data_IF_721163854453
#
_entry.id   IF_721163854453
#
_cell.length_a   1.000
_cell.length_b   1.000
_cell.length_c   1.000
_cell.angle_alpha   90.00
_cell.angle_beta   90.00
_cell.angle_gamma   90.00
#
_symmetry.space_group_name_H-M   'P 1'
#
loop_
_entity.id
_entity.type
_entity.pdbx_description
1 polymer ?
#
# COMPACT_ATOMS: atom_id res chain seq x y z
N UNK A 1 3.72 31.47 17.05
CA UNK A 1 3.67 30.38 15.91
C UNK A 1 2.90 29.30 17.01
N UNK A 2 1.50 28.89 17.05
CA UNK A 2 1.23 27.34 17.84
C UNK A 2 1.36 26.46 17.01
N UNK A 3 2.49 25.42 17.63
CA UNK A 3 1.93 23.76 16.67
C UNK A 3 0.51 23.69 16.55
N UNK A 4 0.17 23.07 15.47
CA UNK A 4 -1.15 22.44 14.86
C UNK A 4 -0.95 20.95 14.04
N UNK A 5 -1.51 20.29 14.12
CA UNK A 5 -1.82 19.17 12.91
C UNK A 5 -3.15 18.87 12.49
N UNK A 6 -3.11 18.64 11.21
CA UNK A 6 -4.40 17.58 10.45
C UNK A 6 -3.95 16.13 10.18
N UNK A 7 -5.21 15.67 10.80
CA UNK A 7 -5.10 13.64 11.03
C UNK A 7 -5.51 13.83 9.25
N UNK A 8 -5.34 12.68 8.47
CA UNK A 8 -5.80 12.03 7.86
C UNK A 8 -5.90 10.48 7.78
N UNK A 9 -7.02 9.93 7.83
CA UNK A 9 -7.09 8.40 8.37
C UNK A 9 -7.64 7.59 6.93
N UNK A 10 -6.92 6.17 6.60
CA UNK A 10 -6.99 5.42 5.40
C UNK A 10 -7.68 4.28 6.10
N UNK A 11 -8.33 3.91 5.71
CA UNK A 11 -9.06 2.83 5.88
C UNK A 11 -9.04 2.10 4.62
N UNK A 12 -7.89 0.84 3.78
CA UNK A 12 -7.98 -0.01 2.80
C UNK A 12 -7.58 1.48 2.09
N UNK A 13 -8.38 1.54 0.64
CA UNK A 13 -8.36 2.79 -0.36
C UNK A 13 -8.71 4.44 -0.05
N UNK A 14 -9.66 3.88 1.00
CA UNK A 14 -10.51 5.21 1.15
C UNK A 14 -10.11 5.78 2.09
N UNK A 15 -10.16 7.06 2.19
CA UNK A 15 -9.85 8.19 2.98
C UNK A 15 -10.54 8.83 3.85
N UNK A 16 -10.75 9.45 5.14
CA UNK A 16 -11.64 9.81 5.71
C UNK A 16 -11.76 11.17 5.96
N UNK A 17 -12.89 12.02 5.42
CA UNK A 17 -12.82 13.58 5.46
C UNK A 17 -14.19 13.94 6.74
N UNK A 18 -13.95 14.74 6.89
CA UNK A 18 -14.38 15.20 8.56
C UNK A 18 -15.47 16.57 7.87
N UNK A 19 -16.77 16.63 8.05
CA UNK A 19 -17.29 18.25 7.86
C UNK A 19 -17.57 18.40 9.28
N UNK A 20 -16.61 20.10 8.93
CA UNK A 20 -17.08 21.04 9.77
C UNK A 20 -18.29 20.97 10.64
N UNK A 21 -18.63 21.50 11.69
CA UNK A 21 -19.77 21.76 12.19
C UNK A 21 -19.85 23.53 11.90
N UNK A 22 -21.54 23.76 11.29
CA UNK A 22 -22.13 24.94 11.09
C UNK A 22 -21.46 26.12 11.54
N UNK A 23 -21.45 25.89 13.40
CA UNK A 23 -21.34 26.81 14.21
C UNK A 23 -19.44 27.02 14.72
N UNK A 24 -18.69 26.40 13.65
CA UNK A 24 -17.33 27.01 13.83
C UNK A 24 -16.64 28.10 13.21
N UNK A 25 -16.12 29.01 13.94
CA UNK A 25 -15.44 30.12 13.10
C UNK A 25 -14.92 30.08 12.08
N UNK A 26 -14.02 28.75 11.82
CA UNK A 26 -13.49 28.80 10.06
C UNK A 26 -13.88 27.38 9.76
N UNK A 27 -14.33 28.41 8.14
CA UNK A 27 -14.86 27.55 6.99
C UNK A 27 -15.89 26.18 7.48
N UNK A 28 -16.72 27.10 7.78
CA UNK A 28 -17.95 26.13 8.95
C UNK A 28 -18.66 24.93 7.14
N UNK A 29 -19.09 23.92 7.61
CA UNK A 29 -19.50 23.01 6.90
C UNK A 29 -18.52 22.08 5.73
N UNK A 30 -17.33 22.88 5.70
CA UNK A 30 -16.29 22.65 4.79
C UNK A 30 -15.80 21.25 5.28
N UNK A 31 -15.29 20.52 3.96
CA UNK A 31 -14.66 18.99 4.37
C UNK A 31 -13.44 19.61 4.69
N UNK A 32 -12.67 18.61 5.50
CA UNK A 32 -11.67 18.73 5.81
C UNK A 32 -10.86 17.50 6.64
N UNK A 33 -9.44 17.07 6.77
CA UNK A 33 -9.20 16.67 7.70
C UNK A 33 -9.46 16.61 9.35
N UNK A 34 -9.24 15.95 9.64
CA UNK A 34 -9.42 16.25 11.58
C UNK A 34 -7.90 16.69 12.44
N UNK A 35 -8.70 18.38 12.10
CA UNK A 35 -7.71 19.40 12.83
C UNK A 35 -7.47 19.17 14.63
N UNK A 36 -6.51 19.40 14.96
CA UNK A 36 -5.92 19.72 16.22
C UNK A 36 -4.98 20.74 16.76
N UNK A 37 -4.40 21.39 17.66
CA UNK A 37 -3.66 22.21 18.11
C UNK A 37 -2.75 21.38 19.16
N UNK A 38 -1.46 21.26 19.27
CA UNK A 38 -0.60 20.66 19.87
C UNK A 38 0.96 20.33 19.57
N UNK A 39 2.07 19.66 19.96
CA UNK A 39 2.59 19.53 19.85
C UNK A 39 2.76 18.23 18.81
N UNK A 40 3.05 17.85 17.74
CA UNK A 40 3.15 16.96 16.32
C UNK A 40 4.30 15.55 17.08
N UNK A 41 5.07 15.75 17.41
CA UNK A 41 5.96 15.03 17.93
C UNK A 41 5.14 13.99 19.03
N UNK A 42 4.32 14.60 19.88
CA UNK A 42 3.56 13.50 20.73
C UNK A 42 2.26 13.05 20.08
N UNK A 43 2.39 11.92 19.83
CA UNK A 43 1.56 10.74 19.23
C UNK A 43 -0.02 10.62 20.04
N UNK A 44 0.88 10.42 21.34
CA UNK A 44 -0.60 10.23 22.12
C UNK A 44 -1.28 11.52 22.36
N UNK A 45 -1.36 12.80 22.17
CA UNK A 45 -1.96 13.50 22.18
C UNK A 45 -2.58 13.67 20.99
N UNK A 46 -2.07 13.37 19.86
CA UNK A 46 -2.34 13.03 18.48
C UNK A 46 -3.64 12.21 18.22
N UNK A 47 -3.36 11.18 18.88
CA UNK A 47 -4.39 10.19 18.91
C UNK A 47 -5.12 10.24 19.82
N UNK A 48 -5.38 10.63 20.85
CA UNK A 48 -6.40 11.25 21.59
C UNK A 48 -7.16 12.27 21.15
N UNK A 49 -7.11 13.13 19.82
CA UNK A 49 -7.75 13.88 19.75
C UNK A 49 -8.42 13.61 18.84
N UNK A 50 -8.22 12.47 17.81
CA UNK A 50 -8.75 11.48 17.13
C UNK A 50 -9.53 10.87 17.50
N UNK A 51 -9.58 10.50 18.34
CA UNK A 51 -9.99 9.09 19.70
C UNK A 51 -11.53 10.21 19.93
N UNK A 52 -11.01 11.38 20.22
CA UNK A 52 -12.31 12.30 21.09
C UNK A 52 -13.05 12.83 20.02
N UNK A 53 -13.00 13.07 19.02
CA UNK A 53 -13.82 13.60 18.13
C UNK A 53 -14.57 12.28 16.61
N UNK A 54 -13.90 11.17 16.54
CA UNK A 54 -14.29 10.29 15.99
C UNK A 54 -14.48 8.99 16.35
N UNK A 55 -14.68 8.98 17.60
CA UNK A 55 -14.80 7.62 17.99
C UNK A 55 -13.75 6.82 17.88
N UNK A 56 -12.99 6.36 16.87
CA UNK A 56 -12.11 5.49 16.62
C UNK A 56 -11.27 5.32 17.81
N UNK A 57 -10.91 4.18 18.60
CA UNK A 57 -9.98 4.06 19.53
C UNK A 57 -8.47 3.58 19.19
N UNK A 58 -7.99 3.89 19.82
CA UNK A 58 -6.10 3.94 19.88
C UNK A 58 -5.85 3.27 19.03
N UNK A 59 -6.25 1.57 19.71
CA UNK A 59 -5.79 0.28 19.35
C UNK A 59 -6.17 -0.06 17.47
N UNK A 60 -7.23 1.06 16.88
CA UNK A 60 -7.56 1.02 16.01
C UNK A 60 -6.68 1.63 15.10
N UNK A 61 -5.78 2.72 15.46
CA UNK A 61 -5.08 3.64 14.64
C UNK A 61 -3.44 3.03 14.56
N UNK A 62 -3.03 3.35 13.61
CA UNK A 62 -1.79 2.88 12.97
C UNK A 62 -0.69 4.27 12.58
N UNK A 63 0.03 4.79 13.22
CA UNK A 63 0.59 6.01 12.57
C UNK A 63 1.21 5.89 11.63
N UNK A 64 1.29 6.41 10.22
CA UNK A 64 2.23 5.92 9.30
C UNK A 64 3.53 7.18 8.67
N UNK A 65 2.78 8.25 8.95
CA UNK A 65 4.03 9.20 8.90
C UNK A 65 3.43 10.71 8.80
N UNK A 66 4.18 11.49 9.01
CA UNK A 66 4.01 13.11 9.01
C UNK A 66 4.59 13.60 7.85
N UNK A 67 4.10 15.01 7.12
CA UNK A 67 4.23 15.58 6.34
C UNK A 67 5.23 16.80 6.66
N UNK A 68 5.22 17.58 5.45
CA UNK A 68 6.03 19.11 6.06
C UNK A 68 4.99 20.03 6.55
N UNK A 69 5.46 20.82 7.89
CA UNK A 69 4.79 22.05 8.48
C UNK A 69 4.32 22.96 7.55
N UNK A 70 3.11 23.46 7.47
CA UNK A 70 2.79 24.65 6.70
C UNK A 70 2.35 25.83 7.25
N UNK A 71 2.40 26.85 6.70
CA UNK A 71 1.64 28.13 7.76
C UNK A 71 0.34 28.01 7.36
N UNK A 72 -0.40 28.30 8.57
CA UNK A 72 -2.04 28.22 8.07
C UNK A 72 -3.04 29.11 8.77
N UNK A 73 -3.67 30.47 8.04
CA UNK A 73 -4.37 31.08 8.86
C UNK A 73 -5.66 30.68 9.42
N UNK A 74 -5.49 30.13 10.93
CA UNK A 74 -6.75 29.55 11.29
C UNK A 74 -7.10 30.49 12.40
N UNK A 75 -8.73 31.01 12.95
CA UNK A 75 -9.18 32.21 13.95
C UNK A 75 -7.94 33.08 14.18
N UNK A 76 -7.61 34.01 13.14
CA UNK A 76 -6.88 34.84 12.85
C UNK A 76 -5.77 34.63 13.52
N UNK A 77 -5.17 33.29 13.91
CA UNK A 77 -3.82 33.27 13.79
C UNK A 77 -3.39 32.47 13.17
N UNK A 78 -1.71 33.08 12.66
CA UNK A 78 -0.97 31.84 12.05
C UNK A 78 -0.51 30.67 13.12
N UNK A 79 -0.54 29.57 12.26
CA UNK A 79 -0.51 28.32 12.95
C UNK A 79 0.24 27.34 11.85
N UNK A 80 1.66 26.84 12.27
CA UNK A 80 2.55 25.56 12.01
C UNK A 80 1.38 24.36 11.85
N UNK A 81 0.84 24.22 10.50
CA UNK A 81 -0.05 22.73 10.96
C UNK A 81 0.72 21.99 9.94
N UNK A 82 1.35 20.50 10.63
CA UNK A 82 1.59 19.74 10.03
C UNK A 82 0.59 18.47 9.74
N UNK A 83 0.32 17.83 8.51
CA UNK A 83 -0.54 16.70 8.18
C UNK A 83 0.41 15.14 8.61
N UNK A 84 -0.70 15.02 9.02
CA UNK A 84 -0.35 13.49 9.41
C UNK A 84 -1.05 12.59 9.44
N UNK A 85 -0.72 11.27 8.98
CA UNK A 85 -1.86 10.16 7.76
C UNK A 85 -1.71 8.77 8.98
N UNK A 86 -3.00 8.39 9.20
CA UNK A 86 -3.05 7.15 9.83
C UNK A 86 -3.73 5.81 9.10
N UNK A 87 -3.61 5.18 9.61
CA UNK A 87 -4.19 3.79 8.80
C UNK A 87 -5.20 3.13 10.40
N UNK A 88 -6.70 3.27 9.96
CA UNK A 88 -7.62 2.30 11.00
C UNK A 88 -7.62 1.27 10.14
N UNK A 89 -8.01 0.38 11.21
CA UNK A 89 -8.87 -0.84 10.89
C UNK A 89 -9.99 -1.18 10.99
N UNK A 90 -10.82 0.12 11.32
CA UNK A 90 -12.14 0.23 11.33
C UNK A 90 -12.56 1.47 10.58
N UNK A 91 -14.08 1.32 10.24
CA UNK A 91 -14.92 2.07 9.43
C UNK A 91 -15.44 3.20 10.17
N UNK A 92 -16.41 2.72 11.30
CA UNK A 92 -17.03 2.94 11.93
C UNK A 92 -16.64 4.70 12.90
N UNK A 93 -17.48 5.30 12.10
CA UNK A 93 -16.85 6.98 12.96
C UNK A 93 -17.88 7.65 13.33
N UNK A 94 -17.56 8.23 15.07
CA UNK A 94 -18.84 9.04 15.37
C UNK A 94 -18.40 10.50 15.74
N UNK A 95 -18.84 11.47 14.35
CA UNK A 95 -18.70 12.74 14.36
C UNK A 95 -19.23 13.25 15.45
N UNK A 96 -18.00 13.81 16.04
CA UNK A 96 -18.22 14.75 17.28
C UNK A 96 -17.25 16.20 17.64
N UNK A 97 -18.05 17.49 18.74
CA UNK A 97 -17.29 18.89 18.85
C UNK A 97 -17.42 19.20 17.86
N UNK A 98 -16.46 19.93 16.88
CA UNK A 98 -16.20 20.18 16.07
C UNK A 98 -16.49 20.04 14.24
N UNK A 99 -17.21 18.68 14.24
CA UNK A 99 -17.48 18.21 13.08
C UNK A 99 -19.23 17.44 13.63
N UNK A 100 -19.81 17.82 12.44
CA UNK A 100 -21.23 17.31 12.49
C UNK A 100 -21.37 16.50 11.25
N UNK A 101 -20.55 15.89 10.63
CA UNK A 101 -20.69 14.59 9.60
C UNK A 101 -19.06 13.85 8.89
N UNK A 102 -18.91 13.06 8.35
CA UNK A 102 -17.76 12.49 7.91
C UNK A 102 -18.01 11.72 6.35
N UNK A 103 -17.15 11.41 5.72
CA UNK A 103 -17.32 10.53 4.71
C UNK A 103 -15.85 9.69 4.31
N UNK A 104 -15.99 8.70 4.24
CA UNK A 104 -15.01 7.66 3.07
C UNK A 104 -15.03 7.61 1.93
N UNK A 105 -14.29 8.27 1.48
CA UNK A 105 -14.18 8.57 0.15
C UNK A 105 -12.92 7.76 -0.84
N UNK A 106 -12.58 7.86 -2.19
CA UNK A 106 -11.80 7.90 -2.66
C UNK A 106 -10.53 8.76 -2.70
N UNK A 107 -9.62 8.65 -2.63
CA UNK A 107 -8.35 9.77 -2.69
C UNK A 107 -8.39 10.74 -3.99
N UNK A 108 -8.79 9.91 -5.26
CA UNK A 108 -8.91 11.00 -6.01
C UNK A 108 -9.86 12.11 -6.10
N UNK A 109 -10.80 11.63 -5.52
CA UNK A 109 -11.93 12.23 -5.20
C UNK A 109 -11.76 13.90 -5.11
N UNK A 110 -10.87 13.67 -3.79
CA UNK A 110 -10.20 14.89 -2.52
C UNK A 110 -10.15 16.48 -3.93
N UNK A 111 -9.50 16.00 -4.90
CA UNK A 111 -9.32 16.98 -6.13
C UNK A 111 -10.60 17.56 -6.61
N UNK A 112 -11.45 16.69 -6.54
CA UNK A 112 -12.76 17.38 -7.29
C UNK A 112 -13.86 17.77 -5.72
N UNK A 113 -13.42 17.60 -4.58
CA UNK A 113 -13.91 17.91 -3.81
C UNK A 113 -14.48 19.30 -3.72
N UNK A 114 -16.28 19.55 -3.92
CA UNK A 114 -16.32 20.95 -3.69
C UNK A 114 -16.53 21.54 -2.06
N UNK A 115 -16.36 22.65 -2.00
CA UNK A 115 -16.45 22.94 -0.23
C UNK A 115 -15.69 22.11 0.53
N UNK A 116 -14.33 22.32 0.33
CA UNK A 116 -13.50 21.86 1.16
C UNK A 116 -12.45 22.66 1.64
N UNK A 117 -11.68 22.69 2.57
CA UNK A 117 -10.85 23.72 3.40
C UNK A 117 -9.69 23.65 2.17
N UNK A 118 -9.33 25.36 2.44
CA UNK A 118 -8.72 25.79 0.90
C UNK A 118 -6.73 24.85 1.27
N UNK A 119 -6.24 24.29 2.23
CA UNK A 119 -5.13 23.38 2.14
C UNK A 119 -5.65 21.65 2.19
N UNK A 120 -7.12 21.39 1.80
CA UNK A 120 -6.88 20.00 2.53
C UNK A 120 -6.19 19.30 1.06
N UNK A 121 -6.52 19.77 -0.30
CA UNK A 121 -5.84 18.83 -1.31
C UNK A 121 -4.32 18.76 -1.29
N UNK A 122 -3.33 20.09 -0.63
CA UNK A 122 -1.84 20.11 -0.39
C UNK A 122 -1.64 19.53 0.56
N UNK A 123 -2.33 19.41 1.62
CA UNK A 123 -1.68 18.50 3.42
C UNK A 123 -2.01 17.41 2.69
N UNK A 124 -2.88 16.87 2.19
CA UNK A 124 -3.25 15.04 1.99
C UNK A 124 -2.38 14.75 0.87
N UNK A 125 -2.12 15.91 0.01
CA UNK A 125 -1.30 15.17 -0.75
C UNK A 125 0.72 15.13 -0.63
N UNK A 126 0.95 15.88 0.64
CA UNK A 126 2.27 15.94 1.47
C UNK A 126 2.03 14.49 2.20
N UNK A 127 1.23 13.49 2.54
CA UNK A 127 0.95 12.32 3.27
C UNK A 127 0.80 11.72 2.53
N UNK A 128 0.09 12.16 1.13
CA UNK A 128 -0.36 10.17 0.55
C UNK A 128 0.26 9.56 -0.05
N UNK A 129 0.25 8.70 -0.53
CA UNK A 129 1.52 7.90 -1.61
C UNK A 129 0.96 6.94 -2.88
N UNK A 130 1.33 6.74 -3.47
CA UNK A 130 0.74 5.54 -4.66
C UNK A 130 1.62 4.67 -5.00
N UNK A 131 0.87 3.54 -5.31
CA UNK A 131 1.95 2.21 -6.26
C UNK A 131 2.36 2.84 -7.36
N UNK A 132 3.74 2.87 -7.72
CA UNK A 132 4.25 2.48 -9.13
C UNK A 132 4.60 1.50 -9.49
N UNK A 133 4.08 0.90 -10.83
CA UNK A 133 4.51 -0.30 -11.33
C UNK A 133 6.13 -0.32 -12.22
N UNK A 134 7.17 -0.62 -11.99
CA UNK A 134 8.22 -0.64 -12.70
C UNK A 134 8.34 -2.07 -13.35
N UNK A 135 8.77 -2.07 -15.12
CA UNK A 135 9.00 -3.29 -15.29
C UNK A 135 10.80 -3.50 -15.57
N UNK A 136 10.86 -4.69 -15.36
CA UNK A 136 12.40 -4.84 -15.28
C UNK A 136 12.68 -6.45 -16.21
N UNK A 137 13.57 -6.35 -16.18
CA UNK A 137 14.16 -7.70 -17.11
C UNK A 137 14.06 -8.94 -15.96
N UNK A 138 13.11 -9.89 -16.51
CA UNK A 138 13.15 -10.91 -15.58
C UNK A 138 14.29 -11.49 -14.82
N UNK A 139 13.99 -12.24 -14.08
CA UNK A 139 14.97 -12.69 -12.83
C UNK A 139 16.19 -11.38 -12.40
N UNK A 140 16.14 -10.11 -13.25
CA UNK A 140 16.17 -9.00 -12.24
C UNK A 140 15.77 -8.33 -11.35
N UNK A 141 14.83 -8.59 -10.84
CA UNK A 141 14.02 -7.59 -9.90
C UNK A 141 14.83 -7.58 -8.50
N UNK A 142 15.19 -8.44 -8.22
CA UNK A 142 16.17 -7.85 -7.06
C UNK A 142 16.98 -7.24 -7.11
N UNK A 143 18.13 -7.58 -8.01
CA UNK A 143 18.93 -6.50 -8.54
C UNK A 143 18.58 -5.36 -8.68
N UNK A 144 17.42 -5.10 -9.08
CA UNK A 144 17.11 -4.02 -9.40
C UNK A 144 16.61 -2.65 -8.08
N UNK A 145 15.76 -3.92 -7.30
CA UNK A 145 15.72 -3.35 -6.09
C UNK A 145 16.55 -3.16 -5.19
N UNK A 146 17.64 -3.78 -4.99
CA UNK A 146 19.05 -3.32 -4.32
C UNK A 146 19.92 -2.08 -5.34
N UNK A 147 19.72 -2.09 -6.05
CA UNK A 147 20.09 -0.87 -6.95
C UNK A 147 19.23 0.36 -6.55
N UNK A 148 17.92 0.28 -6.11
CA UNK A 148 16.77 1.38 -6.07
C UNK A 148 17.53 2.04 -4.53
N UNK A 149 17.50 0.74 -3.54
CA UNK A 149 18.24 0.90 -1.97
C UNK A 149 19.55 1.36 -1.95
N UNK A 150 20.41 1.23 -3.23
CA UNK A 150 21.49 1.83 -3.20
C UNK A 150 21.73 3.38 -3.52
N UNK A 151 20.63 3.88 -4.33
CA UNK A 151 21.07 5.25 -5.02
C UNK A 151 20.13 6.08 -4.01
N UNK A 152 19.28 5.40 -3.28
CA UNK A 152 18.40 6.20 -2.04
C UNK A 152 19.86 6.33 -1.26
N UNK A 153 20.29 5.56 -0.60
CA UNK A 153 21.30 5.32 0.53
C UNK A 153 22.73 6.20 0.35
N UNK A 154 22.68 6.59 -0.85
CA UNK A 154 23.88 7.28 -1.56
C UNK A 154 23.92 8.99 -1.34
N UNK A 155 25.00 9.83 -0.84
CA UNK A 155 24.73 11.00 -0.72
C UNK A 155 24.81 12.09 -2.02
N UNK A 156 24.31 11.09 -3.15
CA UNK A 156 24.12 12.15 -4.85
C UNK A 156 23.07 12.83 -4.92
N UNK A 157 22.87 13.07 -6.00
CA UNK A 157 21.50 13.84 -6.35
C UNK A 157 20.30 13.49 -6.27
N UNK A 158 19.94 12.23 -5.93
CA UNK A 158 18.58 11.77 -5.54
C UNK A 158 18.17 12.01 -4.26
N UNK A 159 18.94 12.44 -2.78
CA UNK A 159 18.93 13.26 -1.26
C UNK A 159 17.63 13.96 -1.55
N UNK A 160 17.48 14.30 -2.76
CA UNK A 160 15.93 15.69 -2.35
C UNK A 160 14.83 14.45 -3.03
N UNK A 161 14.78 13.53 -3.02
CA UNK A 161 13.63 12.49 -3.27
C UNK A 161 13.66 11.17 -2.46
N UNK A 162 14.56 11.02 -1.74
CA UNK A 162 14.74 10.05 -0.60
C UNK A 162 13.30 10.08 0.16
N UNK A 163 13.33 11.07 0.69
CA UNK A 163 12.10 11.55 1.43
C UNK A 163 10.88 11.01 0.86
N UNK A 164 10.96 11.10 -0.67
CA UNK A 164 9.75 10.50 -1.46
C UNK A 164 9.43 9.68 -1.85
N UNK A 165 10.34 8.37 -1.63
CA UNK A 165 10.42 6.99 -1.82
C UNK A 165 10.15 6.24 -0.21
N UNK A 166 8.77 5.90 -0.17
CA UNK A 166 8.76 5.21 0.77
C UNK A 166 8.96 3.23 1.17
N UNK A 167 8.37 2.73 -0.01
CA UNK A 167 8.82 1.18 -0.27
C UNK A 167 9.25 1.04 -1.41
N UNK A 168 9.76 -0.08 -1.14
CA UNK A 168 10.16 -1.10 -2.80
C UNK A 168 9.40 -2.36 -2.23
N UNK A 169 8.85 -3.08 -3.08
CA UNK A 169 8.17 -4.36 -3.35
C UNK A 169 8.84 -4.94 -4.55
N UNK A 170 9.45 -6.12 -4.42
CA UNK A 170 9.65 -7.50 -5.47
C UNK A 170 8.83 -9.03 -4.81
N UNK A 171 8.03 -9.09 -5.61
CA UNK A 171 6.99 -10.21 -5.26
C UNK A 171 7.84 -10.87 -5.85
N UNK A 172 7.76 -12.58 -5.80
CA UNK A 172 8.73 -13.83 -5.68
C UNK A 172 7.87 -13.94 -7.29
N UNK A 173 6.62 -14.05 -7.16
CA UNK A 173 5.43 -14.56 -8.00
C UNK A 173 5.23 -13.50 -9.11
N UNK A 174 5.47 -12.22 -9.04
CA UNK A 174 5.36 -11.49 -10.24
C UNK A 174 6.91 -11.62 -11.14
N UNK A 175 7.22 -12.09 -11.93
CA UNK A 175 8.92 -12.12 -12.64
C UNK A 175 8.57 -11.08 -13.69
N UNK A 176 9.38 -10.14 -13.37
CA UNK A 176 9.55 -8.89 -14.12
C UNK A 176 9.16 -7.59 -14.22
N UNK A 177 8.53 -7.51 -12.62
CA UNK A 177 7.59 -6.56 -12.33
C UNK A 177 8.38 -6.09 -11.00
N UNK A 178 8.91 -4.92 -10.41
CA UNK A 178 8.69 -4.24 -8.90
C UNK A 178 7.94 -3.07 -8.65
N UNK A 179 6.82 -3.05 -7.10
CA UNK A 179 6.51 -2.41 -7.01
C UNK A 179 7.06 -0.64 -6.25
N UNK A 180 7.03 0.33 -6.54
CA UNK A 180 7.59 1.54 -5.49
C UNK A 180 6.85 2.24 -5.51
N UNK A 181 6.50 2.22 -3.62
CA UNK A 181 5.70 3.07 -3.13
C UNK A 181 6.26 4.94 -3.25
N UNK A 182 6.19 5.69 -3.26
CA UNK A 182 6.31 6.97 -3.44
C UNK A 182 4.91 8.15 -3.99
N UNK A 183 5.66 9.52 -3.03
CA UNK A 183 4.35 10.69 -3.30
C UNK A 183 4.37 11.24 -4.67
N UNK A 184 4.76 10.51 -5.49
CA UNK A 184 4.65 11.24 -6.87
C UNK A 184 4.97 10.20 -8.28
N UNK A 185 4.48 10.54 -9.08
CA UNK A 185 5.40 9.40 -10.40
C UNK A 185 6.73 10.33 -10.63
N UNK A 186 7.02 11.28 -11.10
CA UNK A 186 8.18 12.17 -10.99
C UNK A 186 9.20 12.07 -10.49
N UNK A 187 9.05 11.58 -9.05
CA UNK A 187 10.30 10.98 -8.22
C UNK A 187 10.26 9.73 -8.61
N UNK A 188 9.88 8.90 -8.74
CA UNK A 188 10.19 7.45 -9.36
C UNK A 188 10.70 7.43 -10.75
N UNK A 189 10.57 8.08 -11.91
CA UNK A 189 11.04 8.86 -13.08
C UNK A 189 12.69 9.06 -12.63
N UNK A 190 12.77 9.88 -11.78
CA UNK A 190 13.96 10.52 -11.03
C UNK A 190 14.38 9.72 -10.90
N UNK A 191 14.57 8.47 -9.79
CA UNK A 191 14.82 7.19 -9.60
C UNK A 191 15.58 6.92 -10.28
N UNK A 192 14.72 6.16 -11.58
CA UNK A 192 15.26 5.49 -12.29
C UNK A 192 16.09 5.66 -13.70
N UNK A 193 16.31 7.71 -12.94
CA UNK A 193 16.90 7.79 -14.40
C UNK A 193 16.56 8.26 -15.95
N UNK A 194 14.99 8.48 -15.88
CA UNK A 194 14.67 8.22 -17.16
C UNK A 194 14.41 9.68 -17.62
N UNK A 195 13.97 10.96 -16.72
CA UNK A 195 13.59 12.45 -16.77
C UNK A 195 14.81 13.22 -16.83
N UNK A 196 15.08 13.74 -17.82
CA UNK A 196 15.99 15.23 -18.15
C UNK A 196 16.80 15.45 -17.02
N UNK A 197 17.34 14.65 -15.94
CA UNK A 197 18.08 14.47 -15.12
C UNK A 197 19.47 14.00 -14.91
N UNK A 198 20.67 14.53 -14.39
CA UNK A 198 21.70 13.62 -14.61
C UNK A 198 22.14 12.42 -13.77
N UNK A 199 21.36 11.38 -13.76
CA UNK A 199 21.16 10.10 -13.21
C UNK A 199 21.36 9.03 -14.37
N UNK A 200 22.39 8.53 -13.79
CA UNK A 200 22.74 7.51 -14.99
C UNK A 200 21.65 6.63 -14.77
N UNK A 201 20.87 6.07 -16.62
CA UNK A 201 19.42 5.06 -16.47
C UNK A 201 19.84 3.72 -15.17
N UNK A 202 19.04 2.90 -14.99
CA UNK A 202 18.93 1.97 -14.28
C UNK A 202 19.33 0.80 -15.49
N UNK A 203 19.95 0.02 -14.49
CA UNK A 203 20.16 -0.99 -15.45
C UNK A 203 19.29 -2.20 -15.07
N UNK A 204 18.60 -2.69 -16.32
CA UNK A 204 17.44 -3.96 -16.47
C UNK A 204 15.84 -3.40 -15.82
N UNK A 205 16.15 -1.71 -15.87
CA UNK A 205 14.76 -1.33 -15.42
C UNK A 205 14.39 -0.89 -16.88
N UNK A 206 13.11 -1.15 -17.68
CA UNK A 206 12.65 -0.98 -18.87
C UNK A 206 11.70 0.73 -18.41
N UNK A 207 11.00 0.31 -18.05
CA UNK A 207 10.07 1.78 -17.71
C UNK A 207 9.13 1.51 -16.36
N UNK A 208 8.61 2.54 -16.14
CA UNK A 208 7.16 2.65 -15.29
C UNK A 208 6.52 2.69 -16.19
N UNK A 209 5.22 1.69 -16.05
CA UNK A 209 4.27 1.44 -16.59
C UNK A 209 3.23 2.31 -15.65
N UNK A 210 2.19 3.30 -16.94
CA UNK A 210 1.32 4.52 -16.53
C UNK A 210 0.70 4.04 -15.58
N UNK A 211 0.53 5.42 -15.07
CA UNK A 211 -0.60 5.73 -13.70
C UNK A 211 -0.55 4.72 -12.71
N UNK A 212 -0.97 5.71 -11.53
CA UNK A 212 -0.70 5.04 -10.38
C UNK A 212 -1.61 3.60 -10.22
N UNK A 213 -1.24 2.72 -8.77
CA UNK A 213 -2.30 1.99 -9.20
C UNK A 213 -2.70 2.02 -7.63
N UNK A 214 -4.15 1.53 -7.39
CA UNK A 214 -4.54 1.37 -6.14
C UNK A 214 -3.70 0.07 -5.52
N UNK A 215 -3.77 0.26 -4.28
CA UNK A 215 -3.11 -0.69 -3.47
C UNK A 215 -3.84 -2.26 -3.17
N UNK A 216 -5.29 -1.79 -3.55
CA UNK A 216 -5.99 -2.85 -3.46
C UNK A 216 -6.25 -3.62 -4.51
N UNK A 217 -5.65 -2.70 -6.05
CA UNK A 217 -5.55 -3.66 -7.39
C UNK A 217 -4.27 -4.36 -7.09
N UNK A 218 -3.04 -4.09 -6.12
CA UNK A 218 -1.89 -4.71 -6.18
C UNK A 218 -1.76 -5.75 -5.03
N UNK A 219 -2.46 -5.55 -4.05
CA UNK A 219 -2.78 -6.54 -2.63
C UNK A 219 -2.77 -8.34 -3.09
N UNK A 220 -3.74 -8.03 -4.04
CA UNK A 220 -4.25 -10.05 -4.40
C UNK A 220 -2.56 -10.42 -5.36
N UNK A 221 -1.66 -9.21 -5.02
CA UNK A 221 -0.09 -10.19 -5.92
C UNK A 221 0.84 -10.02 -4.96
N UNK A 222 0.52 -9.38 -3.77
CA UNK A 222 1.31 -9.00 -2.28
C UNK A 222 1.34 -10.40 -1.55
N UNK A 223 0.31 -10.66 -1.24
CA UNK A 223 -0.25 -12.02 -0.68
C UNK A 223 0.18 -13.00 -0.94
N UNK A 224 1.12 -13.74 -0.21
CA UNK A 224 1.66 -15.15 -0.61
C UNK A 224 0.14 -16.08 -0.41
N UNK A 225 0.07 -16.66 -1.72
CA UNK A 225 -0.67 -17.14 -1.81
C UNK A 225 -0.24 -18.84 -1.93
N UNK A 226 -0.60 -19.22 -0.45
CA UNK A 226 -0.47 -20.62 -0.38
C UNK A 226 -0.34 -21.68 -1.70
N UNK A 227 1.01 -22.38 -1.41
CA UNK A 227 1.52 -23.03 -3.12
C UNK A 227 0.34 -24.04 -3.32
N UNK A 228 -0.42 -24.37 -1.90
CA UNK A 228 -1.49 -25.56 -1.99
C UNK A 228 -2.54 -24.75 -2.67
N UNK A 229 -2.67 -23.48 -2.55
CA UNK A 229 -3.74 -22.88 -3.15
C UNK A 229 -4.54 -23.17 -4.60
N UNK A 230 -6.06 -23.82 -4.46
CA UNK A 230 -6.46 -24.47 -5.63
C UNK A 230 -6.37 -26.37 -6.00
N UNK A 231 -5.67 -26.79 -4.98
CA UNK A 231 -5.00 -27.95 -5.17
C UNK A 231 -6.09 -28.51 -3.92
N UNK A 232 -6.97 -29.49 -4.53
CA UNK A 232 -7.93 -30.20 -3.75
C UNK A 232 -7.87 -32.03 -3.89
N UNK A 233 -8.34 -32.34 -2.83
CA UNK A 233 -8.49 -33.82 -2.32
C UNK A 233 -9.34 -34.30 -3.65
N UNK A 234 -9.00 -35.11 -4.94
CA UNK A 234 -9.48 -35.90 -5.55
C UNK A 234 -9.49 -34.92 -7.11
N UNK A 235 -8.40 -33.69 -6.84
CA UNK A 235 -8.17 -32.91 -8.32
C UNK A 235 -7.22 -33.95 -9.33
N UNK A 236 -7.22 -33.52 -10.37
CA UNK A 236 -6.03 -34.21 -11.41
C UNK A 236 -5.54 -33.18 -11.63
N UNK A 237 -3.91 -33.42 -11.49
CA UNK A 237 -2.88 -32.88 -11.66
C UNK A 237 -1.56 -32.85 -12.32
N UNK A 238 -1.01 -32.21 -12.93
CA UNK A 238 0.07 -32.94 -13.78
C UNK A 238 1.41 -32.58 -12.89
N UNK A 239 2.87 -33.12 -12.92
CA UNK A 239 3.87 -33.02 -12.12
C UNK A 239 4.85 -32.53 -13.13
N UNK A 240 5.62 -31.17 -12.58
CA UNK A 240 6.38 -30.98 -12.87
C UNK A 240 7.78 -30.68 -12.77
N UNK A 241 8.08 -31.47 -11.86
CA UNK A 241 9.11 -31.63 -11.09
C UNK A 241 9.36 -32.87 -10.86
N UNK A 242 10.73 -33.48 -10.46
CA UNK A 242 11.39 -34.58 -9.96
C UNK A 242 11.00 -35.39 -11.18
N UNK A 243 11.48 -36.90 -10.61
CA UNK A 243 11.55 -37.94 -11.71
C UNK A 243 10.40 -38.23 -12.24
N UNK A 244 9.32 -38.00 -11.61
CA UNK A 244 7.90 -38.15 -12.14
C UNK A 244 6.84 -36.81 -13.02
N UNK A 245 7.60 -36.02 -13.56
CA UNK A 245 7.64 -34.86 -14.60
C UNK A 245 6.81 -35.34 -15.92
N UNK A 246 6.45 -34.53 -15.91
CA UNK A 246 4.55 -34.75 -17.12
C UNK A 246 3.82 -35.66 -16.98
N UNK A 247 4.01 -36.65 -15.86
CA UNK A 247 3.04 -37.72 -15.57
C UNK A 247 1.72 -37.12 -14.91
N UNK A 248 0.64 -37.58 -15.21
CA UNK A 248 -1.00 -37.07 -14.51
C UNK A 248 -0.89 -38.00 -13.19
N UNK A 249 -1.45 -37.30 -12.15
CA UNK A 249 -1.98 -37.84 -10.75
C UNK A 249 -2.75 -37.37 -10.19
N UNK A 250 -3.66 -38.28 -9.75
CA UNK A 250 -4.66 -37.64 -8.33
C UNK A 250 -3.94 -36.90 -7.03
N UNK A 251 -5.30 -35.98 -6.32
CA UNK A 251 -4.81 -35.61 -5.25
C UNK A 251 -5.18 -36.39 -4.86
N UNK A 252 -4.39 -36.96 -3.37
CA UNK A 252 -5.37 -37.53 -2.33
C UNK A 252 -4.61 -37.35 -0.68
N UNK A 253 -4.43 -36.01 -0.98
CA UNK A 253 -4.17 -35.07 0.47
C UNK A 253 -3.22 -34.00 -0.01
N UNK A 254 -4.10 -33.08 0.54
CA UNK A 254 -3.11 -31.55 1.07
C UNK A 254 -3.01 -31.38 2.61
N UNK A 255 -1.50 -30.95 2.38
CA UNK A 255 -0.64 -30.72 3.31
C UNK A 255 -0.24 -29.39 3.80
N UNK A 256 -1.09 -28.14 3.90
CA UNK A 256 -0.75 -26.87 3.45
C UNK A 256 0.16 -26.38 4.78
N UNK A 257 0.28 -26.81 5.48
CA UNK A 257 1.41 -26.24 6.78
C UNK A 257 2.83 -26.61 5.85
N UNK A 258 2.86 -28.00 5.19
CA UNK A 258 4.13 -28.13 4.71
C UNK A 258 4.38 -27.49 2.99
N UNK A 259 3.10 -27.29 2.80
CA UNK A 259 3.11 -26.68 1.28
C UNK A 259 3.35 -28.18 0.49
N UNK A 260 3.01 -29.29 0.85
CA UNK A 260 2.82 -30.53 0.12
C UNK A 260 1.44 -31.06 -0.24
N UNK A 261 1.82 -32.28 -1.31
CA UNK A 261 0.39 -32.65 -2.04
C UNK A 261 1.21 -34.43 -2.12
N UNK A 262 0.54 -35.47 -1.61
CA UNK A 262 0.11 -36.63 -2.05
C UNK A 262 -0.58 -36.40 -2.89
N UNK A 263 -0.11 -37.27 -4.01
CA UNK A 263 -0.82 -37.81 -5.51
C UNK A 263 -0.41 -39.19 -5.70
N UNK A 264 -1.47 -39.30 -6.32
CA UNK A 264 -1.03 -41.43 -6.94
C UNK A 264 -1.25 -41.21 -8.51
N UNK A 265 -0.16 -41.58 -8.69
CA UNK A 265 -0.27 -41.54 -10.19
C UNK A 265 -0.74 -43.17 -10.99
N UNK A 266 -1.65 -42.35 -11.95
CA UNK A 266 -2.66 -43.31 -13.04
C UNK A 266 -1.53 -44.39 -13.68
N UNK A 267 -0.77 -44.21 -14.15
CA UNK A 267 0.10 -45.38 -15.13
C UNK A 267 0.68 -46.10 -14.41
N UNK A 268 0.81 -46.07 -12.85
CA UNK A 268 1.78 -47.44 -12.40
C UNK A 268 0.46 -48.14 -11.79
N UNK A 269 0.98 -49.37 -12.52
CA UNK A 269 1.02 -51.11 -12.05
C UNK A 269 -0.09 -51.18 -10.46
N UNK A 270 0.66 -50.68 -9.61
CA UNK A 270 0.36 -50.29 -8.18
C UNK A 270 0.11 -49.26 -7.69
N UNK A 271 -0.73 -48.58 -7.15
CA UNK A 271 -1.32 -47.45 -6.51
C UNK A 271 0.35 -47.08 -5.73
N UNK A 272 0.96 -45.75 -6.34
CA UNK A 272 1.67 -45.39 -5.60
C UNK A 272 1.42 -44.08 -5.18
N UNK A 273 1.25 -43.91 -4.10
CA UNK A 273 1.12 -42.64 -3.23
C UNK A 273 2.94 -42.01 -3.01
N UNK A 274 2.72 -40.80 -3.53
CA UNK A 274 3.87 -39.81 -4.16
C UNK A 274 3.64 -38.38 -3.28
N UNK A 275 4.84 -38.06 -2.53
CA UNK A 275 4.54 -36.41 -1.77
C UNK A 275 5.49 -36.12 -2.74
N UNK A 276 4.65 -34.59 -3.06
CA UNK A 276 5.55 -33.74 -3.78
C UNK A 276 5.13 -32.37 -3.43
N UNK A 277 6.23 -31.40 -3.41
CA UNK A 277 5.91 -30.22 -3.16
C UNK A 277 5.06 -29.28 -4.14
N UNK A 278 3.83 -28.61 -3.66
CA UNK A 278 2.66 -27.83 -3.97
C UNK A 278 3.23 -27.28 -5.50
N UNK A 279 4.00 -26.31 -5.69
CA UNK A 279 4.80 -25.54 -6.58
C UNK A 279 5.57 -26.12 -7.46
N UNK A 280 5.54 -27.90 -7.65
CA UNK A 280 5.80 -29.11 -8.06
C UNK A 280 4.65 -29.45 -8.77
N UNK A 281 3.14 -29.16 -8.93
CA UNK A 281 2.05 -29.96 -9.62
C UNK A 281 1.44 -29.05 -9.99
N UNK A 282 0.48 -29.28 -11.10
CA UNK A 282 -0.07 -28.28 -11.84
C UNK A 282 -1.93 -28.93 -11.91
N UNK A 283 -2.61 -28.01 -11.15
CA UNK A 283 -4.26 -28.63 -11.72
C UNK A 283 -4.73 -28.26 -12.87
N UNK A 284 -4.63 -29.84 -13.35
CA UNK A 284 -5.42 -29.95 -14.60
C UNK A 284 -6.79 -30.16 -14.85
N UNK A 285 -7.81 -30.72 -13.49
CA UNK A 285 -9.13 -31.04 -13.60
C UNK A 285 -9.08 -30.71 -12.17
N UNK A 286 -10.35 -30.18 -12.04
CA UNK A 286 -10.79 -29.53 -10.71
C UNK A 286 -11.99 -30.99 -10.67
N UNK A 287 -12.01 -30.90 -8.82
CA UNK A 287 -13.58 -31.64 -8.52
C UNK A 287 -14.57 -30.60 -8.92
N UNK A 288 -15.62 -31.04 -9.50
CA UNK A 288 -16.73 -30.51 -9.42
C UNK A 288 -18.19 -30.73 -7.91
#
# INVERSE_FOLDING_TARGET
MSDAFTVYIRNGERVLLMQRADGVADFPGAWDGIYGIGDTEDLDAVVARVTEVTGIGADNLQYVRAGEARGLAYENRLNEVTPILFVSSVEEVDARGLYKGYEWIDPGSIQEREYSTPQLREMYGDVSSYLYILKTSIGQEQNVAREIQARLSGSGSLKEIQDEIFGVLSPHFMRGYIFVEASALHHVEKLIGRVGVSTTPMKNCRKVLGGESPLGDVLPYLEPKAATAGIEEGSIVEIHGGAFRGQAARVTRVTESKEEVTVELFEAAVPVALTVRADQVRVTQRVE
#
